data_IF_214207946980
#
_entry.id   IF_214207946980
#
_cell.length_a   1.000
_cell.length_b   1.000
_cell.length_c   1.000
_cell.angle_alpha   90.00
_cell.angle_beta   90.00
_cell.angle_gamma   90.00
#
_symmetry.space_group_name_H-M   'P 1'
#
loop_
_entity.id
_entity.type
_entity.pdbx_description
1 polymer ?
#
# COMPACT_ATOMS: atom_id res chain seq x y z
N UNK A 1 3.12 -26.48 -41.61
CA UNK A 1 4.27 -26.28 -40.73
C UNK A 1 4.47 -25.91 -39.27
N UNK A 2 5.41 -26.39 -38.65
CA UNK A 2 5.79 -26.11 -37.77
C UNK A 2 5.93 -25.21 -36.71
N UNK A 3 5.17 -24.53 -35.81
CA UNK A 3 5.99 -24.11 -34.68
C UNK A 3 5.10 -24.05 -33.30
N UNK A 4 5.83 -25.10 -32.63
CA UNK A 4 6.15 -25.87 -31.62
C UNK A 4 7.10 -24.37 -30.90
N UNK A 5 6.50 -23.61 -30.36
CA UNK A 5 7.24 -22.89 -29.45
C UNK A 5 6.95 -23.53 -28.06
N UNK A 6 8.88 -23.46 -27.88
CA UNK A 6 9.16 -24.07 -27.00
C UNK A 6 9.10 -23.01 -25.94
N UNK A 7 7.87 -23.18 -24.92
CA UNK A 7 7.50 -22.19 -24.06
C UNK A 7 7.92 -22.64 -22.31
N UNK A 8 9.22 -22.74 -22.77
CA UNK A 8 10.20 -23.44 -21.41
C UNK A 8 10.87 -22.19 -20.58
N UNK A 9 11.14 -20.88 -22.01
CA UNK A 9 12.08 -20.25 -21.28
C UNK A 9 11.58 -19.01 -20.53
N UNK A 10 11.70 -18.41 -19.42
CA UNK A 10 11.48 -17.50 -19.29
C UNK A 10 11.88 -16.06 -20.34
N UNK A 11 10.35 -15.21 -20.95
CA UNK A 11 10.81 -14.40 -22.21
C UNK A 11 10.71 -12.86 -21.70
N UNK A 12 12.34 -12.66 -21.18
CA UNK A 12 12.59 -11.25 -20.55
C UNK A 12 11.95 -10.12 -21.19
N UNK A 13 11.53 -10.41 -22.81
CA UNK A 13 11.47 -9.13 -23.50
C UNK A 13 9.99 -9.30 -23.78
N UNK A 14 9.02 -10.41 -23.60
CA UNK A 14 7.85 -10.07 -23.51
C UNK A 14 7.35 -9.74 -21.89
N UNK A 15 8.23 -10.05 -21.37
CA UNK A 15 7.89 -9.89 -19.47
C UNK A 15 7.92 -8.06 -19.49
N UNK A 16 9.17 -7.30 -20.12
CA UNK A 16 9.45 -5.75 -19.97
C UNK A 16 8.52 -5.49 -20.78
N UNK A 17 8.02 -5.54 -21.68
CA UNK A 17 6.66 -4.64 -22.84
C UNK A 17 5.48 -4.95 -21.66
N UNK A 18 5.56 -5.68 -20.78
CA UNK A 18 4.22 -6.11 -20.16
C UNK A 18 4.42 -5.12 -18.45
N UNK A 19 5.66 -4.66 -18.59
CA UNK A 19 6.12 -3.77 -17.16
C UNK A 19 6.04 -2.37 -17.58
N UNK A 20 6.21 -2.05 -18.79
CA UNK A 20 6.21 -1.23 -19.74
C UNK A 20 5.25 -0.54 -19.90
N UNK A 21 4.11 -1.50 -20.22
CA UNK A 21 2.64 -1.23 -20.28
C UNK A 21 1.77 -1.36 -19.21
N UNK A 22 2.35 -1.87 -18.25
CA UNK A 22 1.68 -1.36 -16.92
C UNK A 22 1.87 -0.03 -16.20
N UNK A 23 3.11 0.61 -16.39
CA UNK A 23 3.76 1.50 -15.76
C UNK A 23 3.56 2.94 -16.83
N UNK A 24 2.75 2.21 -18.13
CA UNK A 24 1.94 3.75 -19.20
C UNK A 24 0.99 4.74 -18.03
N UNK A 25 0.25 4.26 -17.43
CA UNK A 25 -0.32 4.22 -16.39
C UNK A 25 0.09 5.48 -15.48
N UNK A 26 1.59 5.55 -14.98
CA UNK A 26 2.32 6.13 -14.23
C UNK A 26 1.90 7.28 -14.58
N UNK A 27 2.22 7.78 -16.17
CA UNK A 27 2.65 9.51 -16.66
C UNK A 27 1.40 10.09 -16.25
N UNK A 28 0.06 9.82 -16.40
CA UNK A 28 -1.24 10.52 -16.44
C UNK A 28 -1.62 10.18 -15.12
N UNK A 29 -1.10 9.69 -14.16
CA UNK A 29 -1.37 9.51 -12.72
C UNK A 29 -0.63 10.62 -12.36
N UNK A 30 0.49 10.61 -12.51
CA UNK A 30 1.79 11.74 -12.15
C UNK A 30 1.13 13.15 -12.33
N UNK A 31 1.09 13.15 -13.57
CA UNK A 31 0.49 14.61 -14.16
C UNK A 31 -0.57 14.60 -13.03
N UNK A 32 -2.01 14.25 -13.08
CA UNK A 32 -3.01 14.70 -12.34
C UNK A 32 -2.29 14.90 -11.09
N UNK A 33 -1.68 14.17 -10.23
CA UNK A 33 -1.42 14.56 -8.72
C UNK A 33 -0.87 15.93 -8.76
N UNK A 34 0.14 15.97 -9.90
CA UNK A 34 1.11 17.13 -10.10
C UNK A 34 0.14 18.48 -9.84
N UNK A 35 -1.22 18.11 -10.88
CA UNK A 35 -2.20 19.39 -11.54
C UNK A 35 -2.85 19.30 -9.90
N UNK A 36 -2.78 18.31 -9.20
CA UNK A 36 -4.01 18.40 -7.81
C UNK A 36 -3.14 19.51 -6.98
N UNK A 37 -1.78 19.03 -6.76
CA UNK A 37 -1.03 19.99 -5.83
C UNK A 37 -1.01 21.48 -6.23
N UNK A 38 -1.47 21.68 -7.73
CA UNK A 38 -1.17 23.21 -7.49
C UNK A 38 -2.34 23.72 -7.68
N UNK A 39 -3.48 22.80 -7.74
CA UNK A 39 -4.33 23.62 -7.05
C UNK A 39 -5.16 22.82 -5.75
N UNK A 40 -4.25 22.86 -5.16
CA UNK A 40 -4.71 22.25 -3.65
C UNK A 40 -5.67 22.64 -2.81
N UNK A 41 -5.09 24.12 -2.67
CA UNK A 41 -6.54 25.23 -2.46
C UNK A 41 -8.04 25.25 -2.78
N UNK A 42 -8.27 25.31 -4.26
CA UNK A 42 -8.87 24.71 -4.72
C UNK A 42 -10.07 23.51 -4.90
N UNK A 43 -9.41 22.76 -4.68
CA UNK A 43 -9.39 20.87 -4.46
C UNK A 43 -9.77 20.61 -3.15
N UNK A 44 -9.78 21.60 -1.89
CA UNK A 44 -10.08 21.77 -0.77
C UNK A 44 -10.98 22.34 -0.58
N UNK A 45 -11.47 23.69 -1.34
CA UNK A 45 -13.01 24.31 -0.94
C UNK A 45 -13.68 23.40 -1.93
N UNK A 46 -13.64 22.71 -3.32
CA UNK A 46 -14.48 21.78 -3.95
C UNK A 46 -14.79 20.48 -2.54
N UNK A 47 -14.23 19.94 -1.98
CA UNK A 47 -14.75 18.88 -0.90
C UNK A 47 -15.30 20.01 0.44
N UNK A 48 -15.01 21.05 0.50
CA UNK A 48 -15.26 21.62 1.40
C UNK A 48 -16.58 22.04 1.46
N UNK A 49 -16.99 22.43 -0.11
CA UNK A 49 -18.42 23.35 0.11
C UNK A 49 -19.52 22.44 -0.01
N UNK A 50 -19.40 21.20 -0.22
CA UNK A 50 -19.84 20.05 0.16
C UNK A 50 -20.40 19.32 2.11
N UNK A 51 -19.82 20.35 2.74
CA UNK A 51 -19.55 20.08 4.05
C UNK A 51 -20.06 21.35 4.54
N UNK A 52 -20.60 22.25 3.59
CA UNK A 52 -21.08 23.58 4.54
C UNK A 52 -22.89 23.28 4.96
N UNK A 53 -23.59 22.59 4.30
CA UNK A 53 -25.08 22.73 4.56
C UNK A 53 -24.66 22.13 5.84
N UNK A 54 -23.93 20.97 6.12
CA UNK A 54 -23.68 20.40 7.35
C UNK A 54 -23.28 21.09 8.52
N UNK A 55 -22.47 21.78 8.05
CA UNK A 55 -22.00 23.16 9.03
C UNK A 55 -23.01 24.17 9.84
N UNK A 56 -23.23 24.71 8.72
CA UNK A 56 -24.49 25.52 9.49
C UNK A 56 -25.58 25.10 9.93
N UNK A 57 -25.94 23.66 10.17
CA UNK A 57 -26.48 23.44 11.70
C UNK A 57 -26.09 23.64 12.69
N UNK A 58 -24.98 24.04 12.78
CA UNK A 58 -24.13 24.20 14.42
C UNK A 58 -24.06 25.97 14.28
N UNK A 59 -24.03 25.90 15.46
CA UNK A 59 -24.30 25.81 17.16
C UNK A 59 -25.63 25.00 17.30
N UNK A 60 -26.03 23.43 17.54
CA UNK A 60 -27.12 23.16 17.74
C UNK A 60 -27.60 23.14 18.93
N UNK A 61 -28.68 23.51 19.63
CA UNK A 61 -29.32 23.38 21.11
C UNK A 61 -30.28 22.20 21.16
N UNK A 62 -29.93 21.22 22.27
CA UNK A 62 -31.02 19.76 22.58
C UNK A 62 -30.87 20.21 24.03
N UNK A 63 -31.41 20.49 24.66
CA UNK A 63 -32.28 20.69 26.03
C UNK A 63 -31.55 21.74 26.47
N UNK A 64 -30.53 21.12 27.62
CA UNK A 64 -29.47 21.87 28.47
C UNK A 64 -28.10 22.09 27.21
N UNK A 65 -27.89 21.06 26.44
CA UNK A 65 -26.19 20.86 25.87
C UNK A 65 -26.70 21.96 24.65
N UNK A 66 -25.55 22.27 24.40
CA UNK A 66 -25.42 23.08 22.78
C UNK A 66 -23.95 22.46 22.18
N UNK A 67 -24.33 21.67 20.90
CA UNK A 67 -23.24 21.36 20.15
C UNK A 67 -22.78 21.82 19.58
N UNK A 68 -21.37 22.17 19.20
CA UNK A 68 -20.61 22.74 18.59
C UNK A 68 -19.79 22.30 17.40
N UNK A 69 -19.03 22.48 16.53
CA UNK A 69 -18.04 22.19 15.33
C UNK A 69 -17.49 22.52 16.12
N UNK A 70 -16.01 22.45 16.19
CA UNK A 70 -14.82 23.41 15.94
C UNK A 70 -13.57 22.71 15.37
N UNK A 71 -13.03 23.57 14.30
CA UNK A 71 -12.50 23.22 12.92
C UNK A 71 -10.67 23.60 13.74
N UNK A 72 -9.58 23.03 13.79
CA UNK A 72 -8.52 23.30 14.33
C UNK A 72 -7.35 22.12 12.59
N UNK A 73 -6.50 23.31 12.56
CA UNK A 73 -5.23 22.97 11.65
C UNK A 73 -4.60 21.81 12.65
N UNK A 74 -4.49 20.58 12.15
CA UNK A 74 -3.46 19.80 12.56
C UNK A 74 -1.79 19.47 12.28
N UNK A 75 -1.17 19.38 13.15
CA UNK A 75 0.34 19.89 12.59
C UNK A 75 1.21 18.64 13.10
N UNK A 76 0.15 17.19 13.61
CA UNK A 76 0.82 16.02 14.21
C UNK A 76 1.49 15.52 13.01
N UNK A 77 2.23 14.62 13.06
CA UNK A 77 2.59 13.48 12.06
C UNK A 77 1.61 12.59 11.24
N UNK A 78 0.41 12.50 11.80
CA UNK A 78 -0.46 11.56 11.18
C UNK A 78 -1.56 12.34 10.90
N UNK A 79 -1.48 13.90 10.91
CA UNK A 79 -2.67 14.76 10.18
C UNK A 79 -1.85 16.09 9.68
N UNK A 80 -0.55 15.91 9.51
CA UNK A 80 0.20 16.96 9.44
C UNK A 80 -0.62 18.01 8.22
N UNK A 81 -0.94 19.44 8.19
CA UNK A 81 -1.49 20.56 7.46
C UNK A 81 -2.86 20.17 6.91
N UNK A 82 -3.74 19.18 7.87
CA UNK A 82 -5.08 18.54 7.94
C UNK A 82 -6.22 19.79 8.73
N UNK A 83 -7.38 19.92 7.83
CA UNK A 83 -8.29 21.07 8.65
C UNK A 83 -8.88 19.51 9.79
N UNK A 84 -9.10 19.54 11.14
CA UNK A 84 -9.80 18.70 11.75
C UNK A 84 -11.09 19.30 12.34
N UNK A 85 -11.86 18.75 12.27
CA UNK A 85 -13.48 19.03 12.71
C UNK A 85 -13.79 17.86 13.84
N UNK A 86 -13.84 18.68 15.00
CA UNK A 86 -14.53 18.07 16.40
C UNK A 86 -16.14 18.34 16.49
N UNK A 87 -16.53 17.37 16.98
CA UNK A 87 -17.92 17.91 17.67
C UNK A 87 -17.81 18.53 19.26
N UNK A 88 -18.25 19.03 19.84
CA UNK A 88 -17.51 19.52 20.93
C UNK A 88 -18.82 19.90 21.76
N UNK A 89 -19.03 19.29 22.93
CA UNK A 89 -20.68 20.23 24.31
C UNK A 89 -19.84 20.36 25.38
N UNK A 90 -20.26 20.85 26.36
CA UNK A 90 -19.58 20.99 27.36
C UNK A 90 -18.88 20.17 28.24
N UNK A 91 -18.90 18.99 28.18
CA UNK A 91 -19.00 17.84 28.61
C UNK A 91 -17.55 16.82 27.48
N UNK A 92 -17.92 17.12 26.21
CA UNK A 92 -17.73 15.57 25.34
C UNK A 92 -17.02 16.72 24.05
N UNK A 93 -15.93 15.82 23.72
CA UNK A 93 -15.03 16.16 22.35
C UNK A 93 -14.77 14.99 21.36
N UNK A 94 -15.65 14.95 20.45
CA UNK A 94 -15.30 13.68 19.23
C UNK A 94 -14.65 14.19 18.49
N UNK A 95 -13.97 13.30 17.53
CA UNK A 95 -13.20 13.81 15.98
C UNK A 95 -14.13 13.01 15.60
N UNK A 96 -14.63 13.84 14.60
CA UNK A 96 -15.58 13.20 13.29
C UNK A 96 -14.37 12.32 12.60
N UNK A 97 -13.44 13.27 12.56
CA UNK A 97 -12.45 12.31 11.19
C UNK A 97 -12.23 10.54 11.63
N UNK A 98 -12.67 10.38 12.76
CA UNK A 98 -12.76 8.94 13.27
C UNK A 98 -13.56 8.32 13.28
N UNK A 99 -14.30 8.58 12.59
CA UNK A 99 -16.21 7.96 12.73
C UNK A 99 -16.20 7.40 11.37
N UNK A 100 -16.88 6.23 10.73
CA UNK A 100 -17.34 5.43 9.80
C UNK A 100 -18.34 6.18 9.38
N UNK A 101 -18.98 5.91 8.66
CA UNK A 101 -19.93 6.80 7.73
C UNK A 101 -21.22 6.19 8.47
N UNK A 102 -21.78 5.07 9.24
CA UNK A 102 -22.77 4.93 10.02
C UNK A 102 -22.54 5.46 11.48
N UNK A 103 -21.26 5.74 11.65
CA UNK A 103 -21.51 5.89 12.80
C UNK A 103 -21.56 7.44 13.00
N UNK A 104 -20.75 8.21 12.01
CA UNK A 104 -21.23 9.57 11.83
C UNK A 104 -22.71 9.77 11.40
N UNK A 105 -23.13 9.12 10.54
CA UNK A 105 -24.72 9.22 10.17
C UNK A 105 -25.20 9.60 11.20
N UNK A 106 -25.09 8.15 12.87
CA UNK A 106 -26.11 7.98 13.57
C UNK A 106 -25.93 9.42 14.71
N UNK A 107 -24.58 9.94 14.52
CA UNK A 107 -24.17 11.17 15.28
C UNK A 107 -24.72 12.42 15.15
N UNK A 108 -24.90 12.49 13.53
CA UNK A 108 -25.35 13.55 13.25
C UNK A 108 -27.38 13.61 12.30
N UNK A 109 -27.62 12.33 12.89
CA UNK A 109 -29.01 12.06 12.58
C UNK A 109 -30.31 13.23 13.71
N UNK A 110 -29.70 13.15 14.89
CA UNK A 110 -30.48 13.65 15.95
C UNK A 110 -30.34 15.26 15.88
N UNK A 111 -29.69 15.78 14.97
CA UNK A 111 -29.67 17.25 14.32
C UNK A 111 -29.93 17.40 12.63
N UNK A 112 -29.62 16.76 12.04
CA UNK A 112 -30.04 17.01 10.40
C UNK A 112 -31.34 16.17 10.26
N UNK A 113 -31.70 15.24 10.86
CA UNK A 113 -32.88 14.59 10.79
C UNK A 113 -32.38 13.48 9.73
N UNK A 114 -33.49 11.94 9.71
CA UNK A 114 -33.01 10.78 8.67
C UNK A 114 -32.79 10.84 7.47
N UNK A 115 -33.19 12.01 6.54
CA UNK A 115 -33.05 11.92 5.36
C UNK A 115 -32.18 12.45 5.08
N UNK A 116 -31.13 13.37 5.75
CA UNK A 116 -29.48 14.05 4.33
C UNK A 116 -28.84 13.83 5.61
N UNK A 117 -28.39 12.83 7.15
CA UNK A 117 -26.99 12.47 7.41
C UNK A 117 -26.49 11.93 7.02
N UNK A 118 -27.15 10.69 6.21
CA UNK A 118 -26.32 9.83 5.39
C UNK A 118 -25.04 10.63 4.53
N UNK A 119 -25.91 11.89 3.96
CA UNK A 119 -25.17 12.34 2.92
C UNK A 119 -24.06 13.39 3.51
N UNK A 120 -24.69 13.75 4.52
CA UNK A 120 -23.67 14.59 5.01
C UNK A 120 -22.39 14.04 5.58
N UNK A 121 -22.65 12.59 6.41
CA UNK A 121 -22.11 11.33 6.44
C UNK A 121 -20.62 10.74 5.29
N UNK A 122 -21.41 10.92 4.30
CA UNK A 122 -20.82 10.34 2.94
C UNK A 122 -20.15 11.46 1.99
N UNK A 123 -20.09 13.06 2.57
CA UNK A 123 -19.79 13.99 1.68
C UNK A 123 -17.75 14.33 2.94
N UNK A 124 -18.70 14.45 4.07
CA UNK A 124 -17.49 14.23 5.40
C UNK A 124 -16.33 13.01 5.07
N UNK A 125 -17.18 12.27 4.54
CA UNK A 125 -15.74 10.85 4.44
C UNK A 125 -14.90 11.64 3.17
N UNK A 126 -15.50 12.14 2.18
CA UNK A 126 -14.77 12.70 0.82
C UNK A 126 -13.82 13.76 1.28
N UNK A 127 -14.19 14.61 2.46
CA UNK A 127 -13.42 15.36 2.63
C UNK A 127 -12.10 14.68 4.07
N UNK A 128 -12.35 13.75 4.66
CA UNK A 128 -11.53 12.87 5.70
C UNK A 128 -10.51 11.98 4.35
N UNK A 129 -11.20 11.77 3.21
CA UNK A 129 -9.69 11.10 2.45
C UNK A 129 -8.54 12.44 1.43
N UNK A 130 -9.39 13.35 1.09
CA UNK A 130 -8.97 14.68 0.75
C UNK A 130 -7.72 14.63 2.04
N UNK A 131 -8.24 15.00 2.92
CA UNK A 131 -7.21 15.04 4.64
C UNK A 131 -5.82 13.80 4.64
N UNK A 132 -6.41 12.65 4.54
CA UNK A 132 -5.39 11.67 4.24
C UNK A 132 -4.34 11.97 3.32
N UNK A 133 -4.89 11.79 1.89
CA UNK A 133 -4.32 12.25 0.90
C UNK A 133 -3.19 13.72 0.43
N UNK A 134 -3.29 14.88 1.51
CA UNK A 134 -2.94 15.78 2.43
C UNK A 134 -2.00 15.62 3.14
N UNK A 135 -2.10 14.73 4.57
CA UNK A 135 -1.29 14.53 5.30
C UNK A 135 -0.20 13.31 4.88
N UNK A 136 -0.30 12.84 3.80
CA UNK A 136 0.83 11.93 3.41
C UNK A 136 1.77 12.98 2.45
N UNK A 137 1.72 14.00 2.24
CA UNK A 137 2.89 14.94 1.63
C UNK A 137 3.17 15.14 2.50
N UNK A 138 3.16 14.55 3.72
CA UNK A 138 4.69 15.02 4.64
C UNK A 138 5.93 14.33 4.58
N UNK A 139 5.96 13.25 3.60
CA UNK A 139 7.36 12.12 3.35
C UNK A 139 8.05 13.48 2.27
N UNK A 140 7.53 13.89 1.54
CA UNK A 140 8.17 15.53 1.25
C UNK A 140 9.49 16.19 1.81
N UNK A 141 9.05 16.24 3.06
CA UNK A 141 9.80 16.76 4.17
C UNK A 141 9.73 18.78 4.17
N UNK A 142 8.37 18.78 3.18
CA UNK A 142 7.97 20.40 3.31
C UNK A 142 7.45 20.52 4.83
N UNK A 143 8.06 21.88 5.13
CA UNK A 143 7.22 22.42 6.59
C UNK A 143 5.58 22.86 5.49
N UNK A 144 4.71 22.56 6.50
CA UNK A 144 2.72 23.42 6.40
C UNK A 144 2.66 24.72 7.57
N UNK A 145 3.20 25.54 6.48
CA UNK A 145 3.10 27.42 7.39
C UNK A 145 1.95 27.53 7.28
N UNK A 146 1.22 28.00 8.05
CA UNK A 146 -0.19 28.41 8.73
C UNK A 146 0.37 29.66 9.19
N UNK A 147 -0.30 30.95 8.02
CA UNK A 147 -0.14 32.33 8.29
C UNK A 147 -1.02 32.42 9.42
N UNK A 148 0.22 33.99 10.10
CA UNK A 148 -0.63 34.88 11.34
C UNK A 148 -1.85 33.71 12.36
N UNK A 149 -0.92 33.72 13.11
CA UNK A 149 -1.76 32.92 14.46
C UNK A 149 -2.77 33.22 14.53
N UNK A 150 -3.50 35.03 14.15
CA UNK A 150 -5.19 35.44 14.68
C UNK A 150 -5.63 35.57 13.23
N UNK A 151 -6.93 35.14 13.71
CA UNK A 151 -7.90 35.32 12.14
C UNK A 151 -8.71 33.91 12.31
N UNK A 152 -9.63 34.08 11.38
CA UNK A 152 -10.68 32.49 11.31
C UNK A 152 -9.89 31.34 10.80
N UNK A 153 -10.18 30.64 11.20
CA UNK A 153 -9.63 28.94 10.63
C UNK A 153 -9.46 28.88 9.41
N UNK A 154 -10.57 28.84 8.13
CA UNK A 154 -10.62 27.96 7.43
C UNK A 154 -9.72 28.75 6.75
N UNK A 155 -10.01 30.29 6.45
CA UNK A 155 -8.98 31.28 4.88
C UNK A 155 -7.66 31.23 5.05
N UNK A 156 -6.97 31.05 6.80
CA UNK A 156 -5.84 30.79 6.48
C UNK A 156 -5.25 29.22 6.44
N UNK A 157 -6.00 28.53 6.38
CA UNK A 157 -5.72 26.94 5.89
C UNK A 157 -5.94 26.67 4.90
N UNK A 158 -7.05 27.68 4.04
CA UNK A 158 -7.03 27.55 2.61
C UNK A 158 -5.76 28.16 2.13
N UNK A 159 -5.03 29.77 2.46
CA UNK A 159 -3.87 30.18 1.91
C UNK A 159 -2.71 29.31 2.18
N UNK A 160 -2.87 28.68 3.42
CA UNK A 160 -1.51 27.88 3.53
C UNK A 160 -1.11 26.48 2.76
N UNK A 161 -2.88 26.03 1.93
CA UNK A 161 -2.55 25.21 1.07
C UNK A 161 -2.17 25.17 0.18
N UNK A 162 -2.25 26.25 -0.59
CA UNK A 162 -2.16 27.36 -1.72
C UNK A 162 -0.56 27.12 -1.84
N UNK A 163 0.35 28.05 -0.60
CA UNK A 163 1.94 28.05 -0.54
C UNK A 163 2.71 26.76 -0.45
N UNK A 164 1.43 25.64 0.41
CA UNK A 164 2.50 24.12 0.31
C UNK A 164 1.93 23.09 -0.80
N UNK A 165 1.29 23.59 -1.55
CA UNK A 165 1.52 22.71 -2.92
C UNK A 165 2.10 22.89 -3.61
N UNK A 166 2.01 24.74 -4.10
CA UNK A 166 3.37 24.56 -4.24
C UNK A 166 4.50 24.92 -4.64
N UNK A 167 5.19 24.68 -3.28
CA UNK A 167 6.84 24.32 -2.30
C UNK A 167 6.76 22.61 -2.85
N UNK A 168 5.52 22.03 -2.60
CA UNK A 168 5.68 20.51 -2.54
C UNK A 168 5.47 19.64 -3.99
N UNK A 169 5.31 20.73 -5.13
CA UNK A 169 5.36 20.25 -6.72
C UNK A 169 6.75 19.87 -7.29
N UNK A 170 7.41 20.78 -7.16
CA UNK A 170 9.33 20.16 -7.52
C UNK A 170 9.82 18.83 -6.80
N UNK A 171 9.14 19.17 -5.42
CA UNK A 171 9.61 17.66 -4.97
C UNK A 171 9.23 16.43 -5.02
N UNK A 172 7.65 16.35 -5.61
CA UNK A 172 6.77 15.15 -5.68
C UNK A 172 7.21 14.90 -7.34
N UNK A 173 7.48 16.07 -8.23
CA UNK A 173 8.22 15.42 -9.83
C UNK A 173 9.55 14.58 -9.61
N UNK A 174 10.43 15.36 -8.85
CA UNK A 174 12.32 14.58 -8.08
C UNK A 174 11.24 13.39 -7.79
N UNK A 175 10.49 12.84 -6.95
CA UNK A 175 10.25 11.73 -6.81
C UNK A 175 9.55 10.80 -7.52
N UNK A 176 8.68 11.00 -8.25
CA UNK A 176 8.07 10.30 -9.53
C UNK A 176 8.89 10.36 -10.60
N UNK A 177 10.25 10.74 -10.73
CA UNK A 177 11.21 10.57 -11.18
C UNK A 177 12.35 9.54 -10.85
N UNK A 178 12.84 9.82 -9.36
CA UNK A 178 13.07 8.75 -8.74
C UNK A 178 12.52 7.78 -8.74
N UNK A 179 11.16 7.17 -8.85
CA UNK A 179 10.63 6.10 -8.85
C UNK A 179 10.43 5.46 -9.89
N UNK A 180 10.66 5.69 -11.25
CA UNK A 180 10.94 5.77 -12.32
C UNK A 180 12.46 5.19 -12.54
N UNK A 181 12.94 5.79 -12.00
CA UNK A 181 14.76 5.09 -12.07
C UNK A 181 14.79 3.96 -11.21
N UNK A 182 14.10 3.81 -10.45
CA UNK A 182 14.04 2.47 -8.82
C UNK A 182 13.62 1.86 -9.54
N UNK A 183 12.80 1.53 -10.41
CA UNK A 183 11.85 0.43 -11.32
C UNK A 183 12.23 0.03 -12.21
N UNK A 184 13.43 0.67 -12.99
CA UNK A 184 14.21 0.46 -14.16
C UNK A 184 15.32 -0.37 -12.95
N UNK A 185 15.57 -0.16 -11.98
CA UNK A 185 16.85 -1.09 -11.55
C UNK A 185 16.38 -2.21 -11.20
N UNK A 186 15.33 -1.84 -10.80
CA UNK A 186 14.64 -3.01 -9.92
C UNK A 186 14.10 -4.06 -10.44
N UNK A 187 13.68 -3.56 -11.80
CA UNK A 187 13.46 -4.60 -13.08
C UNK A 187 14.54 -5.36 -13.48
N UNK A 188 16.17 -4.71 -13.70
CA UNK A 188 17.42 -5.37 -13.95
C UNK A 188 17.74 -5.93 -12.90
N UNK A 189 17.83 -5.71 -11.62
CA UNK A 189 18.07 -6.95 -11.04
C UNK A 189 16.48 -8.07 -10.69
N UNK A 190 15.62 -7.93 -11.14
CA UNK A 190 15.12 -8.96 -10.53
C UNK A 190 14.85 -9.72 -12.19
N UNK A 191 15.83 -9.26 -13.22
CA UNK A 191 15.93 -10.19 -14.26
C UNK A 191 17.12 -10.70 -14.05
N UNK A 192 18.68 -9.93 -13.43
CA UNK A 192 19.38 -10.92 -13.13
C UNK A 192 19.65 -12.09 -12.18
N UNK A 193 18.69 -11.90 -11.03
CA UNK A 193 17.96 -12.79 -10.04
C UNK A 193 17.38 -14.01 -11.14
N UNK A 194 16.86 -13.55 -12.09
CA UNK A 194 15.80 -14.46 -12.50
C UNK A 194 16.84 -15.27 -13.53
N UNK A 195 17.57 -15.01 -13.85
CA UNK A 195 18.57 -15.49 -15.04
C UNK A 195 19.61 -16.26 -14.20
N UNK A 196 20.25 -16.00 -13.08
CA UNK A 196 20.91 -16.98 -12.12
C UNK A 196 20.10 -17.88 -11.60
N UNK A 197 19.11 -18.05 -11.76
CA UNK A 197 18.26 -18.99 -10.82
C UNK A 197 17.73 -19.76 -12.17
N UNK A 198 18.30 -19.89 -13.55
CA UNK A 198 18.24 -21.14 -14.57
C UNK A 198 16.82 -20.79 -15.26
N UNK A 199 16.83 -22.16 -16.03
CA UNK A 199 15.42 -22.26 -16.62
C UNK A 199 14.16 -22.32 -15.31
N UNK A 200 12.88 -22.09 -15.82
CA UNK A 200 11.39 -22.30 -15.32
C UNK A 200 10.92 -23.56 -14.95
N UNK A 201 11.63 -24.70 -13.80
CA UNK A 201 11.34 -25.92 -13.28
C UNK A 201 9.85 -26.10 -11.97
N UNK A 202 9.86 -27.20 -11.83
CA UNK A 202 9.21 -26.98 -10.10
C UNK A 202 10.29 -26.70 -9.72
N UNK A 203 10.06 -26.18 -8.36
CA UNK A 203 10.74 -25.51 -6.99
C UNK A 203 12.14 -24.53 -7.80
N UNK A 204 11.67 -24.00 -9.06
CA UNK A 204 12.45 -23.12 -9.35
C UNK A 204 12.05 -21.23 -8.44
N UNK A 205 12.95 -20.78 -8.00
CA UNK A 205 12.62 -19.86 -7.24
C UNK A 205 12.97 -18.40 -8.36
N UNK A 206 12.12 -17.52 -8.36
CA UNK A 206 11.58 -16.16 -8.85
C UNK A 206 11.33 -14.74 -8.25
N UNK A 207 11.26 -13.97 -9.13
CA UNK A 207 11.21 -13.09 -8.66
C UNK A 207 10.34 -12.68 -9.40
N UNK A 208 9.17 -11.77 -8.95
CA UNK A 208 7.78 -11.16 -10.30
C UNK A 208 7.16 -10.25 -9.48
N UNK A 209 6.49 -9.12 -10.20
CA UNK A 209 5.63 -8.52 -9.78
C UNK A 209 4.23 -9.13 -9.55
N UNK A 210 3.26 -8.30 -9.26
CA UNK A 210 1.97 -8.55 -9.33
C UNK A 210 1.45 -7.58 -10.53
N UNK A 211 1.15 -8.17 -11.36
CA UNK A 211 0.36 -6.95 -12.96
C UNK A 211 -0.97 -6.49 -12.51
N UNK A 212 -1.40 -5.71 -11.85
CA UNK A 212 -3.15 -5.44 -12.04
C UNK A 212 -3.26 -4.32 -13.30
N UNK A 213 -4.44 -4.49 -13.97
CA UNK A 213 -4.77 -3.45 -15.08
C UNK A 213 -5.25 -2.01 -14.60
N UNK A 214 -5.40 -2.24 -13.15
CA UNK A 214 -6.46 -0.93 -12.14
C UNK A 214 -5.02 -0.45 -11.86
N UNK A 215 -4.29 -0.82 -11.13
CA UNK A 215 -3.18 -0.32 -10.22
C UNK A 215 -2.15 1.24 -11.12
N UNK A 216 -2.70 2.26 -10.52
CA UNK A 216 -2.32 3.33 -11.23
C UNK A 216 -0.69 3.43 -11.10
N UNK A 217 0.24 3.04 -10.44
CA UNK A 217 1.79 3.35 -10.39
C UNK A 217 2.18 1.83 -11.01
N UNK A 218 1.37 1.13 -11.66
CA UNK A 218 1.80 0.03 -12.63
C UNK A 218 2.49 -1.26 -12.25
N UNK A 219 3.38 -2.04 -12.24
CA UNK A 219 3.73 -3.00 -10.93
C UNK A 219 4.07 -3.04 -10.02
N UNK A 220 3.08 -4.08 -8.93
CA UNK A 220 3.04 -3.32 -7.54
C UNK A 220 3.89 -5.07 -6.97
N UNK A 221 4.01 -5.42 -5.54
CA UNK A 221 4.46 -6.48 -4.86
C UNK A 221 6.04 -7.13 -5.21
N UNK A 222 6.50 -6.85 -5.91
CA UNK A 222 7.59 -7.66 -6.16
C UNK A 222 8.06 -8.63 -5.26
N UNK A 223 8.27 -10.02 -5.83
CA UNK A 223 7.88 -10.81 -4.11
C UNK A 223 9.16 -12.13 -5.04
N UNK A 224 9.59 -12.63 -4.01
CA UNK A 224 10.36 -13.93 -4.06
C UNK A 224 9.67 -15.46 -4.08
N UNK A 225 9.22 -15.92 -4.95
CA UNK A 225 8.22 -16.77 -4.87
C UNK A 225 8.61 -18.02 -5.70
N UNK A 226 8.13 -19.33 -5.31
CA UNK A 226 8.36 -20.69 -5.67
C UNK A 226 7.73 -21.40 -6.54
N UNK A 227 8.07 -21.71 -7.73
CA UNK A 227 7.17 -22.12 -8.39
C UNK A 227 7.12 -23.96 -8.17
N UNK A 228 5.49 -24.00 -7.69
CA UNK A 228 4.74 -25.25 -6.96
C UNK A 228 3.96 -26.03 -7.70
N UNK A 229 3.78 -25.64 -9.15
CA UNK A 229 2.93 -26.84 -10.27
C UNK A 229 3.16 -25.63 -11.28
N UNK A 230 3.22 -27.14 -12.54
CA UNK A 230 3.33 -25.97 -13.94
C UNK A 230 2.72 -26.95 -14.75
N UNK A 231 1.66 -26.17 -15.54
CA UNK A 231 0.35 -27.14 -16.28
C UNK A 231 1.13 -27.45 -17.35
N UNK A 232 1.15 -28.73 -17.53
CA UNK A 232 1.98 -28.98 -18.75
C UNK A 232 0.88 -28.79 -20.36
N UNK A 233 -0.45 -28.36 -20.30
CA UNK A 233 -1.04 -28.12 -21.15
C UNK A 233 -0.93 -27.00 -21.66
N UNK A 234 -1.68 -25.80 -20.69
CA UNK A 234 -0.89 -24.59 -20.75
C UNK A 234 0.04 -23.58 -20.57
N UNK A 235 1.38 -24.56 -20.04
CA UNK A 235 2.64 -24.02 -19.64
C UNK A 235 2.46 -22.79 -18.11
N UNK A 236 1.03 -22.85 -17.44
CA UNK A 236 0.39 -22.13 -16.54
C UNK A 236 1.21 -22.34 -15.41
N UNK A 237 1.97 -21.40 -14.58
CA UNK A 237 2.58 -21.84 -13.25
C UNK A 237 1.89 -21.38 -12.00
N UNK A 238 1.76 -21.97 -11.19
CA UNK A 238 1.73 -21.80 -9.60
C UNK A 238 2.84 -21.65 -8.83
N UNK A 239 2.68 -20.63 -8.32
CA UNK A 239 3.44 -19.79 -7.19
C UNK A 239 2.90 -19.59 -5.44
N UNK A 240 4.12 -20.30 -4.90
CA UNK A 240 3.90 -19.64 -3.60
C UNK A 240 4.54 -18.37 -3.16
N UNK A 241 4.42 -17.62 -2.28
CA UNK A 241 5.42 -16.61 -1.54
C UNK A 241 6.38 -17.60 -0.70
N UNK A 242 7.64 -16.84 -0.72
CA UNK A 242 8.65 -17.55 0.03
C UNK A 242 8.07 -17.53 2.06
N UNK A 243 7.69 -16.65 2.11
CA UNK A 243 7.03 -17.52 3.56
C UNK A 243 6.44 -18.26 3.71
N UNK A 244 5.23 -18.63 2.48
CA UNK A 244 4.45 -19.26 2.51
C UNK A 244 5.38 -21.11 2.23
N UNK A 245 6.10 -20.93 1.29
CA UNK A 245 6.82 -22.36 0.74
C UNK A 245 7.83 -22.24 2.15
N UNK A 246 8.33 -21.33 2.81
CA UNK A 246 8.87 -21.61 4.28
C UNK A 246 7.90 -22.61 5.20
N UNK A 247 6.77 -22.13 5.56
CA UNK A 247 5.98 -22.75 6.33
C UNK A 247 6.07 -24.22 5.74
N UNK A 248 5.14 -23.94 4.56
CA UNK A 248 5.20 -25.89 3.52
C UNK A 248 6.14 -26.33 4.38
N UNK A 249 7.67 -25.95 4.15
CA UNK A 249 8.75 -27.08 4.82
C UNK A 249 9.05 -27.39 5.63
N UNK A 250 8.72 -26.50 6.96
CA UNK A 250 8.68 -26.47 8.06
C UNK A 250 7.40 -27.65 8.53
N UNK A 251 6.22 -27.71 8.06
CA UNK A 251 5.12 -28.53 8.55
C UNK A 251 5.62 -29.62 8.13
N UNK A 252 6.33 -30.36 6.41
CA UNK A 252 6.73 -30.99 6.04
C UNK A 252 7.57 -31.59 6.88
N UNK A 253 8.97 -30.86 7.43
CA UNK A 253 9.94 -31.85 8.23
C UNK A 253 9.30 -32.16 9.84
N UNK A 254 8.64 -31.24 10.72
CA UNK A 254 7.65 -31.75 11.53
C UNK A 254 6.73 -33.10 11.36
N UNK A 255 6.10 -33.21 10.28
CA UNK A 255 5.40 -34.55 10.03
C UNK A 255 6.38 -35.51 9.54
N UNK A 256 7.71 -35.55 9.09
CA UNK A 256 8.41 -36.32 9.11
C UNK A 256 9.26 -36.92 10.49
N UNK A 257 9.20 -36.03 11.23
CA UNK A 257 10.20 -35.65 12.71
C UNK A 257 9.19 -36.80 13.23
N UNK A 258 7.76 -36.33 13.51
CA UNK A 258 6.63 -37.31 13.89
C UNK A 258 6.50 -38.47 13.42
N UNK A 259 6.55 -38.66 12.58
CA UNK A 259 6.41 -40.27 11.99
C UNK A 259 7.82 -41.18 12.26
N UNK A 260 8.82 -40.74 12.10
CA UNK A 260 9.44 -41.27 12.77
C UNK A 260 9.77 -41.67 14.14
N UNK A 261 9.38 -40.49 15.11
CA UNK A 261 8.75 -40.42 16.51
C UNK A 261 7.91 -41.00 17.15
N UNK A 262 6.84 -41.56 16.07
CA UNK A 262 5.50 -42.38 16.59
C UNK A 262 5.40 -43.64 15.61
N UNK A 263 6.61 -43.76 15.31
CA UNK A 263 6.45 -45.18 14.73
C UNK A 263 5.51 -45.46 13.18
N UNK A 264 4.23 -44.20 12.97
CA UNK A 264 3.62 -44.12 12.14
C UNK A 264 3.19 -42.95 11.75
N UNK A 265 2.21 -43.12 10.90
CA UNK A 265 1.97 -41.69 10.09
C UNK A 265 1.00 -40.60 10.94
N UNK A 266 1.62 -39.63 11.35
CA UNK A 266 0.95 -38.69 12.27
C UNK A 266 -0.30 -37.91 11.38
N UNK A 267 -1.19 -37.57 12.76
CA UNK A 267 -2.80 -37.26 12.13
C UNK A 267 -2.36 -35.50 12.01
N UNK A 268 -3.42 -35.00 11.38
CA UNK A 268 -3.24 -33.81 10.88
C UNK A 268 -3.20 -32.86 12.25
N UNK A 269 -4.10 -33.39 13.20
CA UNK A 269 -3.91 -32.48 14.30
C UNK A 269 -2.68 -32.45 15.53
N UNK A 270 -2.44 -33.70 14.96
CA UNK A 270 -0.59 -33.91 16.22
C UNK A 270 0.30 -33.17 14.96
N UNK A 271 0.36 -32.79 13.98
CA UNK A 271 1.10 -31.89 12.80
C UNK A 271 1.02 -30.54 13.18
N UNK A 272 -0.55 -29.50 13.65
CA UNK A 272 -0.68 -28.87 14.05
C UNK A 272 -0.54 -28.50 15.41
N UNK A 273 -0.85 -28.79 16.16
CA UNK A 273 -0.44 -28.94 17.50
C UNK A 273 1.18 -28.43 18.10
N UNK A 274 2.23 -29.89 17.18
CA UNK A 274 3.12 -29.63 17.54
C UNK A 274 4.00 -28.16 16.73
N UNK A 275 2.98 -27.93 15.15
CA UNK A 275 3.30 -26.47 14.76
C UNK A 275 3.06 -25.65 15.82
N UNK A 276 1.56 -25.40 16.44
CA UNK A 276 1.45 -24.33 17.27
C UNK A 276 2.55 -24.37 18.79
N UNK A 277 3.01 -25.28 19.13
CA UNK A 277 3.43 -25.31 20.42
C UNK A 277 5.54 -24.58 19.84
N UNK A 278 5.90 -24.76 18.39
CA UNK A 278 6.79 -23.58 17.64
C UNK A 278 6.07 -22.87 18.10
N UNK A 279 6.51 -21.84 18.60
CA UNK A 279 6.57 -20.02 19.01
C UNK A 279 6.46 -19.94 17.72
N UNK A 280 5.63 -18.92 17.57
CA UNK A 280 4.71 -18.52 16.31
C UNK A 280 5.96 -17.52 15.33
N UNK A 281 7.03 -17.66 15.14
CA UNK A 281 7.91 -16.15 14.39
C UNK A 281 7.27 -16.45 13.13
N UNK A 282 6.80 -15.05 12.27
CA UNK A 282 6.57 -14.63 10.78
C UNK A 282 7.61 -15.48 10.01
N UNK A 283 7.40 -16.17 9.01
CA UNK A 283 8.59 -16.40 8.03
C UNK A 283 9.07 -15.07 7.41
N UNK A 284 10.08 -14.83 7.14
CA UNK A 284 10.60 -13.99 6.32
C UNK A 284 10.46 -14.33 4.73
N UNK A 285 10.48 -13.05 4.17
CA UNK A 285 10.93 -13.46 2.67
C UNK A 285 12.06 -13.85 2.24
N UNK A 286 13.19 -13.59 2.88
CA UNK A 286 14.62 -14.19 2.50
C UNK A 286 15.09 -15.54 1.83
N UNK A 287 15.31 -16.03 0.89
CA UNK A 287 16.01 -17.40 0.75
C UNK A 287 16.85 -17.69 1.73
N UNK A 288 16.87 -18.97 2.66
CA UNK A 288 17.63 -19.22 3.45
C UNK A 288 18.18 -20.72 2.87
N UNK A 289 19.63 -21.20 2.98
CA UNK A 289 19.72 -22.29 3.17
C UNK A 289 19.23 -23.89 2.55
N UNK A 290 17.90 -23.60 3.48
CA UNK A 290 16.81 -25.12 3.75
C UNK A 290 15.89 -24.67 2.39
N UNK A 291 15.73 -23.51 2.26
CA UNK A 291 14.91 -22.98 0.54
C UNK A 291 16.06 -23.05 -0.63
N UNK A 292 17.40 -23.15 -0.47
CA UNK A 292 18.36 -23.48 -1.66
C UNK A 292 17.79 -25.18 -1.75
N UNK A 293 18.39 -25.91 -0.54
CA UNK A 293 18.46 -27.31 -0.69
C UNK A 293 16.82 -27.69 -0.58
N UNK A 294 15.70 -27.76 -0.35
CA UNK A 294 14.66 -27.65 -1.02
C UNK A 294 14.09 -27.79 -2.61
N UNK A 295 15.17 -26.50 -3.21
CA UNK A 295 14.84 -25.94 -4.64
C UNK A 295 16.12 -26.93 -5.62
N UNK A 296 17.08 -27.72 -4.93
CA UNK A 296 17.95 -28.21 -5.52
C UNK A 296 19.23 -27.28 -6.25
N UNK A 297 19.46 -25.49 -5.31
CA UNK A 297 20.43 -24.76 -5.62
C UNK A 297 21.47 -24.82 -5.03
N UNK A 298 21.82 -25.62 -4.48
CA UNK A 298 23.31 -26.26 -3.52
C UNK A 298 24.73 -25.72 -4.15
N UNK A 299 24.90 -26.04 -5.58
CA UNK A 299 25.91 -25.28 -6.22
C UNK A 299 25.88 -23.76 -6.47
N UNK A 300 24.74 -23.64 -6.67
CA UNK A 300 24.23 -22.02 -6.63
C UNK A 300 24.54 -20.89 -5.55
N UNK A 301 24.36 -21.51 -4.42
CA UNK A 301 23.86 -21.19 -3.24
C UNK A 301 24.42 -19.56 -2.81
N UNK A 302 26.15 -19.58 -3.09
CA UNK A 302 26.77 -17.90 -3.20
C UNK A 302 25.92 -16.69 -4.14
N UNK A 303 25.79 -17.49 -4.97
CA UNK A 303 25.32 -16.68 -6.18
C UNK A 303 23.63 -16.55 -5.90
N UNK A 304 22.69 -17.21 -5.77
CA UNK A 304 21.46 -16.96 -4.92
C UNK A 304 21.40 -16.04 -3.71
N UNK A 305 22.51 -15.73 -2.75
CA UNK A 305 22.71 -15.01 -1.61
C UNK A 305 22.81 -13.53 -2.09
N UNK A 306 24.09 -13.66 -3.06
CA UNK A 306 24.40 -12.16 -3.97
C UNK A 306 23.37 -11.67 -4.43
N UNK A 307 23.00 -12.39 -5.45
CA UNK A 307 21.90 -11.59 -6.00
C UNK A 307 20.47 -11.47 -5.41
N UNK A 308 20.00 -12.39 -4.19
CA UNK A 308 19.10 -11.84 -3.64
C UNK A 308 19.36 -10.41 -2.94
N UNK A 309 20.76 -10.78 -2.20
CA UNK A 309 20.87 -8.93 -1.79
C UNK A 309 21.07 -7.95 -2.62
N UNK A 310 21.11 -8.04 -3.65
CA UNK A 310 21.44 -6.97 -4.99
C UNK A 310 19.75 -6.40 -4.90
N UNK A 311 19.01 -7.34 -4.82
CA UNK A 311 17.87 -7.68 -5.27
C UNK A 311 16.67 -6.76 -4.34
N UNK A 312 16.69 -6.91 -3.31
CA UNK A 312 16.74 -6.34 -1.96
C UNK A 312 16.89 -5.22 -1.75
N UNK A 313 17.97 -4.56 -2.13
CA UNK A 313 18.96 -3.56 -1.86
C UNK A 313 17.70 -2.15 -2.52
N UNK A 314 17.48 -3.10 -3.85
CA UNK A 314 17.07 -1.92 -4.41
C UNK A 314 15.03 -1.92 -4.36
N UNK A 315 14.96 -3.25 -3.72
CA UNK A 315 13.14 -3.87 -3.51
C UNK A 315 12.79 -2.56 -2.16
N UNK A 316 13.73 -2.78 -1.52
CA UNK A 316 13.59 -1.84 -0.11
C UNK A 316 12.85 -0.41 -0.47
N UNK A 317 14.07 0.29 -0.99
CA UNK A 317 13.34 1.87 -1.25
C UNK A 317 12.16 1.80 -2.28
N UNK A 318 12.54 1.06 -3.12
CA UNK A 318 11.39 1.38 -4.53
C UNK A 318 9.74 0.88 -3.44
N UNK A 319 9.93 0.23 -2.99
CA UNK A 319 8.40 -0.64 -2.00
C UNK A 319 7.83 0.59 -0.85
N UNK A 320 9.20 1.30 0.11
CA UNK A 320 8.84 2.78 0.48
C UNK A 320 8.51 3.94 -0.56
N UNK A 321 8.87 3.79 -1.08
CA UNK A 321 8.53 5.23 -2.37
C UNK A 321 7.29 4.76 -2.82
N UNK A 322 6.90 3.35 -3.56
CA UNK A 322 5.76 3.46 -3.76
C UNK A 322 4.56 3.17 -2.96
N UNK A 323 4.64 2.81 -1.77
CA UNK A 323 3.48 3.23 -0.84
C UNK A 323 3.55 4.96 -0.09
N UNK A 324 4.52 5.91 -0.49
CA UNK A 324 4.40 7.25 -0.12
C UNK A 324 3.64 7.77 -1.37
N UNK A 325 3.67 7.27 -2.57
CA UNK A 325 3.49 8.06 -3.71
C UNK A 325 1.64 7.12 -4.18
N UNK A 326 1.64 5.83 -3.17
CA UNK A 326 0.39 5.43 -4.00
C UNK A 326 -0.77 6.06 -2.82
N UNK A 327 -0.05 6.44 -1.57
CA UNK A 327 -1.54 7.42 -0.62
C UNK A 327 -1.45 8.75 -1.18
N UNK A 328 -0.96 9.28 -2.16
CA UNK A 328 -1.27 10.47 -3.07
C UNK A 328 -2.14 10.15 -3.99
N UNK A 329 -2.66 9.20 -4.12
CA UNK A 329 -3.73 8.21 -4.90
C UNK A 329 -4.81 9.08 -4.84
N UNK A 330 -5.90 9.66 -5.69
CA UNK A 330 -7.53 9.79 -5.57
C UNK A 330 -8.54 8.33 -4.64
#
# INVERSE_FOLDING_TARGET
MSQTKKSGRYDADAYRQQLDAARGRLVSTGKQTLDWLSQLDESAASEFIHLEPMLNLFPHQRGSETFRLLLEIHMSPKRYGTLGVALRTETMRSDLAKLTVAELAATLRPIAGSQSCKDHATYFQRFVRFNRRLAALRFLGVEFEIPNRSGPVLPRWFEALAAYGHKCRPLLEERLAEFLNLSAALDDAMFEFNSTMGRVRYRSIRCTYTLDDVDLLGPSDPALKVVTSINPVTGSRRYNRMADFKKGLKKKQIGKDLRRDLGREPSKDEVDSALKALRPRSETDWITTKVIKACRLGRLSTEVFETQKNLVAVMQPWTALRSQLQALLP
#
